data_IF_913965992250
#
_entry.id   IF_913965992250
#
_cell.length_a   1.000
_cell.length_b   1.000
_cell.length_c   1.000
_cell.angle_alpha   90.00
_cell.angle_beta   90.00
_cell.angle_gamma   90.00
#
_symmetry.space_group_name_H-M   'P 1'
#
loop_
_entity.id
_entity.type
_entity.pdbx_description
1 polymer ?
#
# COMPACT_ATOMS: atom_id res chain seq x y z
N UNK A 1 40.27 -39.36 21.05
CA UNK A 1 38.98 -39.33 20.38
C UNK A 1 38.21 -39.22 21.62
N UNK A 2 36.97 -38.58 21.43
CA UNK A 2 35.94 -38.33 22.63
C UNK A 2 35.56 -37.76 23.67
N UNK A 3 34.85 -37.04 24.15
CA UNK A 3 33.98 -36.55 25.12
C UNK A 3 34.96 -36.20 26.53
N UNK A 4 35.01 -34.69 27.05
CA UNK A 4 34.45 -34.47 28.01
C UNK A 4 33.52 -33.79 28.50
N UNK A 5 32.37 -34.18 29.71
CA UNK A 5 31.38 -33.48 29.77
C UNK A 5 30.65 -33.58 31.21
N UNK A 6 31.08 -32.40 31.52
CA UNK A 6 30.51 -32.15 33.72
C UNK A 6 30.33 -31.16 33.40
N UNK A 7 28.83 -31.24 34.47
CA UNK A 7 27.90 -30.03 35.17
C UNK A 7 28.38 -29.86 36.54
N UNK A 8 28.37 -29.34 37.45
CA UNK A 8 27.86 -29.20 38.83
C UNK A 8 27.27 -27.86 39.13
N UNK A 9 25.88 -27.80 40.22
CA UNK A 9 25.55 -26.73 39.95
C UNK A 9 25.02 -26.51 41.58
N UNK A 10 24.00 -26.03 42.40
CA UNK A 10 24.04 -25.73 43.52
C UNK A 10 24.47 -24.00 43.99
N UNK A 11 22.96 -23.60 45.07
CA UNK A 11 23.12 -21.90 45.07
C UNK A 11 22.05 -21.59 45.83
N UNK A 12 21.06 -22.08 46.18
CA UNK A 12 19.99 -21.33 46.28
C UNK A 12 19.84 -21.13 47.70
N UNK A 13 19.41 -19.67 48.22
CA UNK A 13 18.97 -19.30 49.38
C UNK A 13 17.40 -18.72 49.43
N UNK A 14 16.89 -18.90 49.91
CA UNK A 14 15.15 -18.72 49.98
C UNK A 14 15.68 -18.39 52.19
N UNK A 15 14.24 -16.98 52.03
CA UNK A 15 13.95 -16.70 53.49
C UNK A 15 12.22 -16.19 53.68
N UNK A 16 11.56 -16.62 54.72
CA UNK A 16 10.07 -16.91 54.37
C UNK A 16 10.04 -16.65 56.07
N UNK A 17 9.23 -15.87 56.70
CA UNK A 17 8.71 -15.23 57.92
C UNK A 17 7.67 -14.35 57.31
N UNK A 18 6.37 -13.99 57.81
CA UNK A 18 5.53 -14.60 58.75
C UNK A 18 5.48 -14.02 60.01
N UNK A 19 4.23 -13.75 60.38
CA UNK A 19 2.68 -13.92 60.21
C UNK A 19 2.65 -12.64 59.99
N UNK A 20 0.88 -11.70 60.41
CA UNK A 20 -0.07 -12.14 61.34
C UNK A 20 -1.76 -12.24 60.78
N UNK A 21 -2.52 -12.45 61.79
CA UNK A 21 -3.79 -12.17 61.23
C UNK A 21 -4.43 -10.72 61.81
N UNK A 22 -5.51 -10.46 60.98
CA UNK A 22 -6.83 -10.16 61.64
C UNK A 22 -8.47 -10.24 60.77
N UNK A 23 -9.37 -10.16 61.27
CA UNK A 23 -10.91 -10.81 60.82
C UNK A 23 -11.17 -9.62 60.62
N UNK A 24 -12.34 -9.25 59.64
CA UNK A 24 -13.58 -8.90 60.22
C UNK A 24 -15.39 -8.76 58.75
N UNK A 25 -16.10 -9.10 59.70
CA UNK A 25 -17.38 -8.98 58.73
C UNK A 25 -18.56 -8.25 58.88
N UNK A 26 -19.01 -7.80 57.51
CA UNK A 26 -20.07 -7.43 56.94
C UNK A 26 -21.16 -6.40 57.58
N UNK A 27 -22.13 -5.59 56.99
CA UNK A 27 -23.34 -5.35 57.46
C UNK A 27 -24.05 -4.56 56.39
N UNK A 28 -25.07 -5.20 55.60
CA UNK A 28 -26.81 -4.40 55.46
C UNK A 28 -26.72 -3.14 54.64
N UNK A 29 -26.89 -3.20 53.43
CA UNK A 29 -28.40 -2.53 52.94
C UNK A 29 -28.87 -0.72 53.30
N UNK A 30 -30.11 -0.76 52.51
CA UNK A 30 -29.86 -0.65 50.88
C UNK A 30 -30.42 0.47 50.48
N UNK A 31 -31.18 0.95 48.65
CA UNK A 31 -31.81 1.50 48.29
C UNK A 31 -31.96 2.83 47.53
N UNK A 32 -32.37 2.75 46.42
CA UNK A 32 -32.89 3.72 45.74
C UNK A 32 -32.46 5.74 45.84
N UNK A 33 -32.05 6.61 44.96
CA UNK A 33 -32.80 7.42 44.49
C UNK A 33 -31.70 7.87 43.32
N UNK A 34 -32.76 8.78 41.94
CA UNK A 34 -31.90 9.78 41.23
C UNK A 34 -32.65 11.09 40.87
N UNK A 35 -33.12 12.15 40.42
CA UNK A 35 -31.96 12.91 39.58
C UNK A 35 -31.25 13.97 40.22
N UNK A 36 -30.27 14.41 39.45
CA UNK A 36 -30.45 16.19 39.27
C UNK A 36 -29.63 17.15 39.48
N UNK A 37 -28.80 17.48 38.28
CA UNK A 37 -28.33 19.09 38.18
C UNK A 37 -26.45 18.94 38.61
N UNK A 38 -26.05 20.51 38.04
CA UNK A 38 -24.52 20.42 38.04
C UNK A 38 -24.35 21.98 39.28
N UNK A 39 -22.93 22.05 39.56
CA UNK A 39 -22.09 22.30 38.35
C UNK A 39 -20.06 22.38 39.06
N UNK A 40 -19.66 22.13 37.90
CA UNK A 40 -18.03 22.88 38.30
C UNK A 40 -16.92 22.08 39.28
N UNK A 41 -15.49 21.38 38.09
CA UNK A 41 -14.72 21.70 38.11
C UNK A 41 -13.79 20.62 38.65
N UNK A 42 -12.08 20.92 38.21
CA UNK A 42 -11.08 20.03 38.30
C UNK A 42 -10.70 18.75 38.35
N UNK A 43 -9.79 18.55 37.69
CA UNK A 43 -8.37 17.81 37.70
C UNK A 43 -8.48 16.04 37.60
N UNK A 44 -7.13 15.30 36.90
CA UNK A 44 -7.39 14.19 37.02
C UNK A 44 -6.70 13.71 35.41
N UNK A 45 -5.71 14.44 34.83
CA UNK A 45 -4.60 13.54 34.43
C UNK A 45 -4.59 12.28 33.74
N UNK A 46 -4.17 11.91 32.80
CA UNK A 46 -4.19 10.87 32.36
C UNK A 46 -3.52 10.73 30.16
N UNK A 47 -3.86 11.62 29.85
CA UNK A 47 -4.02 11.50 28.14
C UNK A 47 -2.02 11.38 27.52
N UNK A 48 -1.66 10.04 26.52
CA UNK A 48 -0.97 10.23 25.99
C UNK A 48 -1.64 10.23 24.87
N UNK A 49 -1.95 11.06 23.98
CA UNK A 49 -2.58 11.46 22.62
C UNK A 49 -1.60 11.68 21.36
N UNK A 50 -1.67 10.50 20.48
CA UNK A 50 -1.19 11.10 19.30
C UNK A 50 -1.37 12.47 18.51
N UNK A 51 -0.56 13.71 18.39
CA UNK A 51 -1.13 14.39 18.12
C UNK A 51 -1.41 14.51 16.10
N UNK A 52 -2.67 14.11 16.18
CA UNK A 52 -3.12 15.04 14.72
C UNK A 52 -2.90 16.39 14.83
N UNK A 53 -2.10 17.07 14.19
CA UNK A 53 -1.91 18.61 14.40
C UNK A 53 -1.95 19.12 13.46
N UNK A 54 -3.74 19.38 13.39
CA UNK A 54 -4.72 20.26 12.34
C UNK A 54 -5.23 21.57 13.15
N UNK A 55 -4.53 22.39 12.93
CA UNK A 55 -5.05 24.42 13.36
C UNK A 55 -4.52 24.73 11.95
N UNK A 56 -5.03 25.63 11.26
CA UNK A 56 -5.47 26.77 10.84
C UNK A 56 -3.93 27.88 10.19
N UNK A 57 -3.46 27.95 8.83
CA UNK A 57 -2.46 28.60 8.64
C UNK A 57 -2.15 28.56 7.16
N UNK A 58 -2.25 29.55 6.54
CA UNK A 58 -2.17 29.31 5.05
C UNK A 58 -3.04 28.26 4.04
N UNK A 59 -3.45 28.48 2.84
CA UNK A 59 -3.76 27.66 2.17
C UNK A 59 -2.29 27.36 1.13
N UNK A 60 -2.27 26.69 1.07
CA UNK A 60 -1.48 25.55 0.05
C UNK A 60 -2.30 25.16 -0.41
N UNK A 61 -3.47 25.46 -1.46
CA UNK A 61 -4.63 24.61 -1.93
C UNK A 61 -4.15 24.16 -3.65
N UNK A 62 -3.88 22.69 -3.68
CA UNK A 62 -3.45 21.68 -4.97
C UNK A 62 -4.79 21.14 -5.49
N UNK A 63 -4.56 21.84 -6.25
CA UNK A 63 -6.37 21.53 -7.18
C UNK A 63 -5.66 22.18 -8.12
N UNK A 64 -4.88 22.03 -9.19
CA UNK A 64 -4.87 22.44 -10.50
C UNK A 64 -3.51 24.02 -10.97
N UNK A 65 -3.52 23.80 -9.47
CA UNK A 65 -2.39 25.19 -9.41
C UNK A 65 -0.76 24.57 -9.13
N UNK A 66 -0.04 25.87 -9.58
CA UNK A 66 1.48 25.20 -9.49
C UNK A 66 2.30 25.18 -8.17
N UNK A 67 3.45 24.71 -7.84
CA UNK A 67 4.02 24.81 -6.45
C UNK A 67 5.31 25.11 -6.45
N UNK A 68 5.63 25.41 -5.81
CA UNK A 68 7.35 26.11 -5.27
C UNK A 68 7.90 25.12 -4.48
N UNK A 69 8.78 24.28 -4.28
CA UNK A 69 10.23 23.79 -3.27
C UNK A 69 11.19 24.83 -3.28
N UNK A 70 11.50 25.14 -1.99
CA UNK A 70 12.90 26.06 -1.84
C UNK A 70 14.24 25.17 -1.98
N UNK A 71 14.90 25.79 -2.87
CA UNK A 71 16.49 25.27 -2.67
C UNK A 71 17.46 25.39 -1.93
N UNK A 72 17.85 24.56 -1.06
CA UNK A 72 19.39 24.93 -0.39
C UNK A 72 20.50 24.19 -0.80
N UNK A 73 21.05 25.39 -0.81
CA UNK A 73 22.78 24.92 -1.68
C UNK A 73 23.26 24.08 -0.13
N UNK A 74 24.51 22.98 -0.37
CA UNK A 74 25.13 22.08 0.41
C UNK A 74 26.03 22.03 0.00
N UNK A 75 27.46 22.03 0.37
CA UNK A 75 28.45 22.28 0.13
C UNK A 75 28.46 21.77 -1.73
N UNK A 76 28.20 23.49 -2.08
CA UNK A 76 27.97 23.62 -3.98
C UNK A 76 26.88 23.00 -4.33
N UNK A 77 26.23 21.98 -3.64
CA UNK A 77 25.27 21.45 -4.42
C UNK A 77 23.68 21.79 -3.99
N UNK A 78 22.65 21.92 -5.40
CA UNK A 78 21.58 22.27 -5.28
C UNK A 78 20.63 20.77 -4.30
N UNK A 79 20.08 21.15 -3.22
CA UNK A 79 19.14 20.13 -2.42
C UNK A 79 17.90 20.68 -2.38
N UNK A 80 16.84 19.37 -2.21
CA UNK A 80 15.48 20.19 -1.54
C UNK A 80 15.26 19.48 -0.88
N UNK A 81 14.29 20.18 0.48
CA UNK A 81 14.03 19.24 1.66
C UNK A 81 13.35 18.02 1.22
N UNK A 82 13.25 16.80 1.53
CA UNK A 82 12.62 15.81 1.10
C UNK A 82 11.19 15.96 1.52
N UNK A 83 10.95 16.18 2.97
CA UNK A 83 9.45 16.34 3.45
C UNK A 83 8.98 17.35 2.89
N UNK A 84 9.34 18.63 2.51
CA UNK A 84 8.95 19.43 1.41
C UNK A 84 7.83 19.07 -0.01
N UNK A 85 8.81 18.23 -0.52
CA UNK A 85 9.13 17.94 -1.46
C UNK A 85 7.68 16.80 -1.86
N UNK A 86 7.90 15.81 -0.85
CA UNK A 86 6.84 15.06 -0.67
C UNK A 86 5.38 15.53 -0.20
N UNK A 87 5.25 16.52 0.49
CA UNK A 87 4.33 16.52 0.95
C UNK A 87 3.54 17.85 -0.27
N UNK A 88 4.42 18.48 -1.08
CA UNK A 88 4.06 19.19 -2.49
C UNK A 88 3.22 18.01 -3.40
N UNK A 89 3.95 16.67 -3.49
CA UNK A 89 3.75 15.79 -4.52
C UNK A 89 2.33 15.30 -3.61
N UNK A 90 1.91 15.31 -2.54
CA UNK A 90 1.22 14.73 -1.47
C UNK A 90 1.38 12.73 -1.37
N UNK A 91 2.88 12.71 -1.22
CA UNK A 91 2.87 11.40 -1.73
C UNK A 91 3.32 10.29 -0.02
N UNK A 92 3.10 9.61 0.03
CA UNK A 92 3.14 8.97 1.60
C UNK A 92 4.41 8.43 1.66
N UNK A 93 5.23 8.93 3.11
CA UNK A 93 7.02 8.73 3.34
C UNK A 93 7.01 7.54 4.31
N UNK A 94 8.08 6.96 4.31
CA UNK A 94 8.36 6.46 5.81
C UNK A 94 9.74 6.37 6.09
N UNK A 95 9.97 6.72 7.61
CA UNK A 95 11.38 6.73 7.12
C UNK A 95 11.86 4.66 8.07
N UNK A 96 12.73 4.32 7.87
CA UNK A 96 13.43 2.83 7.70
C UNK A 96 14.74 3.23 8.69
N UNK A 97 14.84 3.29 9.37
CA UNK A 97 16.07 3.91 10.30
C UNK A 97 16.86 2.60 10.47
N UNK A 98 16.53 1.37 10.44
CA UNK A 98 17.29 -0.13 10.15
C UNK A 98 18.44 0.17 9.29
N UNK A 99 17.76 0.60 8.06
CA UNK A 99 18.11 0.65 6.66
C UNK A 99 19.19 2.27 6.45
N UNK A 100 18.55 3.14 7.05
CA UNK A 100 18.91 4.74 6.61
C UNK A 100 18.26 5.06 5.62
N UNK A 101 17.00 4.61 5.14
CA UNK A 101 16.10 4.85 3.91
C UNK A 101 15.20 5.60 4.42
N UNK A 102 14.82 6.69 3.40
CA UNK A 102 13.25 7.48 3.23
C UNK A 102 12.75 6.63 2.06
N UNK A 103 11.27 6.30 2.33
CA UNK A 103 10.75 5.35 1.21
C UNK A 103 9.48 6.04 1.19
N UNK A 104 9.25 6.41 -0.35
CA UNK A 104 8.38 7.66 -1.04
C UNK A 104 7.58 6.54 -2.05
N UNK A 105 6.08 7.39 -2.44
CA UNK A 105 5.35 6.60 -3.26
C UNK A 105 3.58 7.08 -2.52
N UNK A 106 2.92 6.25 -3.36
CA UNK A 106 1.09 6.27 -3.36
C UNK A 106 0.72 5.36 -1.89
N UNK A 107 0.11 4.23 -2.37
CA UNK A 107 -0.19 3.59 -1.38
C UNK A 107 0.57 2.17 -1.38
N UNK A 108 2.59 2.44 -1.91
CA UNK A 108 2.85 1.70 -1.54
C UNK A 108 4.38 2.41 -1.89
N UNK A 109 5.52 1.74 -1.35
CA UNK A 109 6.49 2.24 -1.57
C UNK A 109 7.28 1.95 -3.08
N UNK A 110 6.94 3.17 -4.06
CA UNK A 110 7.85 2.73 -5.33
C UNK A 110 9.17 3.36 -5.41
N UNK A 111 9.80 4.40 -4.56
CA UNK A 111 11.18 5.04 -4.53
C UNK A 111 11.58 4.64 -3.29
N UNK A 112 12.93 4.27 -2.84
CA UNK A 112 13.31 4.50 -1.59
C UNK A 112 14.87 5.07 -2.12
N UNK A 113 15.07 6.24 -1.32
CA UNK A 113 16.54 6.71 -0.80
C UNK A 113 17.51 6.52 -0.24
N UNK A 114 18.69 5.97 -0.14
CA UNK A 114 19.62 5.60 1.14
C UNK A 114 20.22 7.25 1.48
N UNK A 115 20.35 7.33 2.39
CA UNK A 115 20.55 8.45 3.16
C UNK A 115 22.25 8.66 3.02
N UNK A 116 23.08 9.53 3.09
CA UNK A 116 24.58 9.35 3.01
C UNK A 116 25.32 8.31 1.36
N UNK A 117 24.14 8.16 0.73
CA UNK A 117 25.06 7.40 -0.44
C UNK A 117 24.50 7.91 -2.00
N UNK A 118 24.74 7.39 -2.94
CA UNK A 118 24.03 7.57 -4.51
C UNK A 118 23.35 6.86 -4.61
N UNK A 119 23.33 5.52 -3.91
CA UNK A 119 21.65 4.57 -4.22
C UNK A 119 20.47 5.04 -3.66
N UNK A 120 19.72 4.71 -4.90
CA UNK A 120 17.91 4.20 -4.52
C UNK A 120 17.33 3.51 -5.66
N UNK A 121 16.60 3.16 -5.11
CA UNK A 121 15.62 2.25 -5.37
C UNK A 121 14.55 3.10 -6.31
N UNK A 122 13.99 2.96 -7.86
CA UNK A 122 12.85 3.19 -8.44
C UNK A 122 12.13 1.84 -9.21
N UNK A 123 11.12 1.93 -8.27
CA UNK A 123 9.77 0.41 -9.14
C UNK A 123 10.57 -0.28 -9.16
N UNK A 124 11.11 -0.75 -7.41
CA UNK A 124 12.04 -2.07 -7.09
C UNK A 124 13.43 -2.41 -7.90
N UNK A 125 13.73 -1.24 -8.97
CA UNK A 125 15.33 -1.22 -9.68
C UNK A 125 16.06 -0.19 -9.14
N UNK A 126 17.45 -0.87 -8.56
CA UNK A 126 18.35 0.04 -8.33
C UNK A 126 19.07 1.09 -9.20
N UNK A 127 19.17 2.16 -9.00
CA UNK A 127 19.49 3.17 -9.64
C UNK A 127 20.82 3.90 -8.35
N UNK A 128 21.50 4.14 -9.81
CA UNK A 128 22.26 5.48 -8.99
C UNK A 128 22.88 7.07 -9.46
N UNK A 129 22.23 7.84 -8.77
CA UNK A 129 21.90 9.13 -8.77
C UNK A 129 23.54 9.96 -8.43
N UNK A 130 23.62 10.97 -9.78
CA UNK A 130 25.18 11.75 -9.72
C UNK A 130 25.61 12.27 -8.39
N UNK A 131 24.70 12.64 -7.14
CA UNK A 131 25.08 13.11 -6.24
C UNK A 131 24.74 12.38 -4.74
N UNK A 132 25.00 12.30 -3.92
CA UNK A 132 24.71 11.31 -2.75
C UNK A 132 23.06 12.25 -2.01
N UNK A 133 22.18 11.55 -1.39
CA UNK A 133 21.26 11.98 -0.24
C UNK A 133 22.12 12.08 0.88
N UNK A 134 21.25 13.18 1.68
CA UNK A 134 21.82 13.18 2.58
C UNK A 134 21.06 13.57 3.90
N UNK A 135 21.76 13.39 5.09
CA UNK A 135 20.60 13.37 6.40
C UNK A 135 21.24 14.69 7.63
N UNK A 136 20.41 15.94 7.49
CA UNK A 136 21.00 16.86 8.11
C UNK A 136 20.17 16.76 9.40
N UNK A 137 20.81 16.71 11.06
CA UNK A 137 19.82 16.16 11.62
C UNK A 137 18.61 15.39 11.68
N UNK A 138 17.07 15.81 11.54
CA UNK A 138 16.15 15.22 11.09
C UNK A 138 15.22 15.44 9.64
N UNK A 139 16.48 16.43 9.07
CA UNK A 139 16.27 16.68 7.66
C UNK A 139 16.67 15.69 6.75
N UNK A 140 16.17 14.62 6.17
CA UNK A 140 16.68 14.35 4.62
C UNK A 140 16.45 15.38 3.26
N UNK A 141 17.46 15.18 2.54
CA UNK A 141 17.87 16.39 1.45
C UNK A 141 18.17 15.26 0.28
N UNK A 142 17.26 15.47 -1.05
CA UNK A 142 17.25 15.15 -2.56
C UNK A 142 18.28 16.12 -3.12
N UNK A 143 19.90 15.82 -3.68
CA UNK A 143 19.96 16.95 -4.92
C UNK A 143 19.16 16.84 -5.85
N UNK A 144 19.04 18.41 -6.65
CA UNK A 144 18.30 18.90 -7.55
C UNK A 144 18.24 17.37 -8.68
N UNK A 145 20.03 17.34 -9.32
CA UNK A 145 20.04 16.56 -10.18
C UNK A 145 19.49 15.12 -10.17
N UNK A 146 18.92 14.75 -9.13
CA UNK A 146 18.32 13.32 -8.89
C UNK A 146 16.64 13.64 -9.17
N UNK A 147 16.21 14.49 -9.42
CA UNK A 147 15.06 14.39 -9.38
C UNK A 147 14.22 13.74 -10.32
N UNK A 148 15.47 14.25 -11.83
CA UNK A 148 14.56 13.82 -12.76
C UNK A 148 14.91 12.04 -13.33
N UNK A 149 16.55 10.98 -12.81
CA UNK A 149 16.15 9.92 -12.50
C UNK A 149 15.01 8.94 -11.57
N UNK A 150 14.56 10.06 -10.44
CA UNK A 150 13.69 9.49 -9.35
C UNK A 150 12.12 9.54 -10.72
N UNK A 151 11.74 11.12 -9.95
CA UNK A 151 10.60 11.85 -10.43
C UNK A 151 10.11 12.11 -11.66
N UNK A 152 10.74 12.39 -12.50
CA UNK A 152 10.25 12.39 -14.28
C UNK A 152 9.09 11.93 -14.71
N UNK A 153 8.28 11.01 -14.57
CA UNK A 153 7.29 10.28 -14.94
C UNK A 153 5.93 10.91 -13.91
N UNK A 154 6.47 11.36 -12.52
CA UNK A 154 5.45 11.60 -11.34
C UNK A 154 5.41 13.14 -11.77
N UNK A 155 6.34 13.77 -11.81
CA UNK A 155 6.31 15.09 -12.15
C UNK A 155 6.86 16.24 -13.16
N UNK A 156 6.86 16.96 -13.16
CA UNK A 156 6.68 18.09 -14.61
C UNK A 156 7.43 18.84 -13.51
N UNK A 157 8.80 19.80 -13.38
CA UNK A 157 9.54 20.97 -13.03
C UNK A 157 10.25 21.37 -13.77
N UNK A 158 10.52 22.76 -13.59
CA UNK A 158 11.84 23.46 -13.49
C UNK A 158 12.29 23.95 -12.30
N UNK A 159 14.08 25.01 -12.43
CA UNK A 159 14.55 25.71 -11.75
C UNK A 159 14.81 26.88 -11.73
N UNK A 160 14.48 27.64 -11.13
CA UNK A 160 14.12 29.30 -11.48
C UNK A 160 14.52 29.86 -10.24
N UNK A 161 15.43 30.71 -10.01
CA UNK A 161 15.70 32.09 -9.16
C UNK A 161 15.93 31.32 -8.06
N UNK A 162 16.80 30.35 -7.37
CA UNK A 162 17.09 29.20 -6.71
C UNK A 162 15.73 28.67 -5.67
N UNK A 163 14.83 28.19 -6.75
CA UNK A 163 13.76 27.56 -6.50
C UNK A 163 13.44 26.68 -7.23
N UNK A 164 12.49 25.37 -6.62
CA UNK A 164 11.84 24.10 -8.07
C UNK A 164 11.09 24.61 -8.08
N UNK A 165 10.39 25.11 -8.94
CA UNK A 165 8.79 25.50 -9.35
C UNK A 165 8.30 23.46 -10.08
N UNK A 166 7.77 22.92 -9.34
CA UNK A 166 6.81 21.77 -9.60
C UNK A 166 5.53 22.08 -10.38
N UNK A 167 5.59 21.99 -11.60
CA UNK A 167 3.92 22.17 -12.31
C UNK A 167 3.20 20.83 -12.31
N UNK A 168 1.54 21.75 -11.62
CA UNK A 168 0.68 20.65 -11.69
C UNK A 168 0.79 19.87 -12.75
N UNK A 169 0.30 18.45 -12.37
CA UNK A 169 -0.23 17.47 -12.76
C UNK A 169 -1.55 17.88 -14.07
N UNK A 170 -1.03 17.63 -15.34
CA UNK A 170 -2.25 18.06 -16.15
C UNK A 170 -3.14 17.31 -16.05
N UNK A 171 -4.50 17.48 -16.44
CA UNK A 171 -6.08 16.45 -16.49
C UNK A 171 -5.69 15.72 -17.85
N UNK A 172 -4.36 15.23 -17.51
CA UNK A 172 -4.25 14.14 -19.20
C UNK A 172 -5.70 13.03 -19.57
N UNK A 173 -5.83 12.97 -20.76
CA UNK A 173 -6.89 12.74 -21.10
C UNK A 173 -7.22 10.71 -20.56
N UNK A 174 -8.13 10.17 -19.81
CA UNK A 174 -8.20 8.94 -19.30
C UNK A 174 -7.39 7.86 -20.61
N UNK A 175 -6.94 7.43 -21.12
CA UNK A 175 -6.61 6.44 -21.87
C UNK A 175 -6.89 4.95 -20.91
N UNK A 176 -7.05 4.12 -21.45
CA UNK A 176 -7.62 2.82 -20.90
C UNK A 176 -7.25 1.67 -21.60
N UNK A 177 -6.13 0.59 -21.05
CA UNK A 177 -6.12 -0.26 -21.84
C UNK A 177 -6.54 -1.59 -22.70
N UNK A 178 -7.77 -1.08 -21.87
CA UNK A 178 -8.93 -2.49 -22.34
C UNK A 178 -10.12 -1.10 -23.57
N UNK A 179 -9.88 -0.20 -23.84
CA UNK A 179 -10.78 0.63 -24.83
C UNK A 179 -10.03 0.48 -25.95
N UNK A 180 -10.86 -1.18 -26.86
CA UNK A 180 -10.54 -1.63 -28.03
C UNK A 180 -11.21 -0.81 -29.05
N UNK A 181 -11.96 -0.07 -28.94
CA UNK A 181 -12.71 1.30 -30.02
C UNK A 181 -12.60 2.32 -29.78
N UNK A 182 -11.40 3.31 -30.54
CA UNK A 182 -11.85 4.20 -30.11
C UNK A 182 -13.11 5.31 -30.42
N UNK A 183 -13.95 4.52 -30.76
CA UNK A 183 -15.80 5.28 -31.34
C UNK A 183 -16.64 4.92 -30.56
N UNK A 184 -16.39 4.42 -29.36
CA UNK A 184 -17.28 3.97 -28.03
C UNK A 184 -17.45 5.19 -27.15
N UNK A 185 -17.92 5.79 -27.00
CA UNK A 185 -18.10 7.36 -26.44
C UNK A 185 -17.95 6.98 -24.73
N UNK A 186 -17.28 7.54 -24.06
CA UNK A 186 -16.62 7.51 -22.51
C UNK A 186 -17.95 7.78 -21.44
N UNK A 187 -19.20 6.91 -22.33
CA UNK A 187 -20.27 7.13 -21.26
C UNK A 187 -20.49 6.09 -20.35
N UNK A 188 -19.90 4.60 -20.64
CA UNK A 188 -20.32 3.35 -20.26
C UNK A 188 -19.23 2.94 -19.72
N UNK A 189 -18.61 3.69 -18.92
CA UNK A 189 -17.05 2.59 -17.75
C UNK A 189 -17.57 1.68 -16.71
N UNK A 190 -18.37 1.04 -16.94
CA UNK A 190 -19.36 -0.21 -16.80
C UNK A 190 -18.41 -1.37 -16.38
N UNK A 191 -18.21 -1.93 -15.09
CA UNK A 191 -17.25 -3.47 -14.60
C UNK A 191 -18.94 -4.29 -14.87
N UNK A 192 -18.57 -5.74 -15.18
CA UNK A 192 -18.91 -6.86 -15.41
C UNK A 192 -18.12 -8.18 -14.64
N UNK A 193 -18.63 -8.78 -14.06
CA UNK A 193 -18.52 -10.62 -13.63
C UNK A 193 -18.44 -11.13 -14.87
N UNK A 194 -17.36 -11.78 -15.33
CA UNK A 194 -17.29 -12.81 -16.23
C UNK A 194 -18.55 -13.93 -16.38
N UNK A 195 -19.06 -14.03 -17.55
CA UNK A 195 -20.50 -15.30 -17.75
C UNK A 195 -19.49 -16.93 -17.02
N UNK A 196 -18.23 -16.68 -17.47
CA UNK A 196 -17.69 -17.85 -17.58
C UNK A 196 -16.90 -18.10 -16.63
N UNK A 197 -16.41 -17.11 -14.96
CA UNK A 197 -16.51 -17.68 -14.28
C UNK A 197 -16.27 -18.62 -13.40
N UNK A 198 -15.40 -19.61 -13.29
CA UNK A 198 -15.43 -21.11 -12.86
C UNK A 198 -15.99 -20.45 -11.18
N UNK A 199 -15.56 -20.04 -10.50
CA UNK A 199 -15.95 -19.53 -9.42
C UNK A 199 -17.33 -19.08 -9.05
N UNK A 200 -18.27 -18.47 -9.72
CA UNK A 200 -19.14 -17.95 -9.25
C UNK A 200 -20.06 -18.21 -8.36
N UNK A 201 -20.80 -17.26 -7.47
CA UNK A 201 -21.74 -17.87 -6.63
C UNK A 201 -20.79 -17.71 -5.02
N UNK A 202 -21.76 -18.72 -4.10
CA UNK A 202 -20.79 -18.32 -2.87
C UNK A 202 -21.21 -19.50 -2.06
N UNK A 203 -19.66 -20.09 -2.73
CA UNK A 203 -19.79 -21.55 -1.83
C UNK A 203 -19.94 -22.63 -1.50
N UNK A 204 -19.76 -23.86 -2.69
CA UNK A 204 -19.98 -25.17 -1.97
C UNK A 204 -18.51 -25.49 -2.69
N UNK A 205 -17.85 -26.56 -2.18
CA UNK A 205 -16.68 -27.14 -2.20
C UNK A 205 -16.25 -28.07 -3.62
N UNK A 206 -15.90 -27.40 -4.42
CA UNK A 206 -15.79 -28.09 -5.65
C UNK A 206 -14.54 -28.75 -5.87
N UNK A 207 -14.32 -29.87 -6.18
CA UNK A 207 -13.21 -30.87 -6.17
C UNK A 207 -12.40 -30.47 -7.39
N UNK A 208 -11.89 -30.37 -7.85
CA UNK A 208 -10.79 -29.91 -9.24
C UNK A 208 -11.67 -30.74 -10.13
N UNK A 209 -12.38 -30.16 -10.96
CA UNK A 209 -13.22 -30.90 -12.15
C UNK A 209 -11.95 -30.99 -12.90
N UNK A 210 -12.00 -32.34 -13.27
CA UNK A 210 -11.30 -32.91 -14.89
C UNK A 210 -11.64 -32.32 -16.10
N UNK A 211 -11.20 -31.58 -16.47
CA UNK A 211 -11.38 -30.75 -18.07
C UNK A 211 -11.74 -31.95 -19.20
N UNK A 212 -12.70 -31.64 -19.93
CA UNK A 212 -12.89 -32.13 -21.42
C UNK A 212 -11.10 -31.75 -21.83
N UNK A 213 -10.90 -32.97 -22.65
CA UNK A 213 -9.71 -32.93 -23.76
C UNK A 213 -10.25 -32.23 -24.87
N UNK A 214 -10.51 -30.85 -25.08
CA UNK A 214 -10.88 -30.36 -26.30
C UNK A 214 -10.06 -29.37 -26.76
N UNK A 215 -9.02 -29.72 -27.44
CA UNK A 215 -7.87 -28.31 -28.08
C UNK A 215 -8.93 -27.39 -29.15
N UNK A 216 -9.39 -26.59 -28.84
CA UNK A 216 -9.30 -25.97 -29.62
C UNK A 216 -8.71 -24.39 -29.34
N UNK A 217 -8.32 -23.95 -30.85
CA UNK A 217 -7.04 -23.03 -30.89
C UNK A 217 -8.02 -21.78 -30.50
N UNK A 218 -7.17 -21.53 -29.51
CA UNK A 218 -7.20 -19.57 -28.74
C UNK A 218 -6.03 -18.90 -29.66
N UNK A 219 -6.56 -18.54 -30.36
CA UNK A 219 -5.17 -17.27 -31.50
C UNK A 219 -4.78 -16.38 -30.42
N UNK A 220 -3.47 -16.74 -30.21
CA UNK A 220 -2.37 -16.52 -29.60
C UNK A 220 -1.48 -14.99 -29.95
N UNK A 221 -2.38 -13.81 -30.22
CA UNK A 221 -1.35 -12.42 -30.67
C UNK A 221 -0.12 -12.47 -29.67
N UNK A 222 0.63 -13.01 -30.28
CA UNK A 222 2.23 -12.68 -29.48
C UNK A 222 2.95 -11.80 -30.28
N UNK A 223 3.71 -10.60 -29.66
CA UNK A 223 4.30 -10.05 -30.07
C UNK A 223 5.02 -9.32 -29.02
N UNK A 224 6.37 -9.31 -29.09
CA UNK A 224 7.90 -8.49 -28.18
C UNK A 224 7.91 -9.03 -27.24
N UNK A 225 9.33 -9.33 -27.22
CA UNK A 225 10.03 -10.34 -25.75
C UNK A 225 9.93 -9.06 -24.79
N UNK A 226 9.32 -9.88 -23.25
CA UNK A 226 10.59 -9.44 -22.38
C UNK A 226 10.10 -10.25 -21.39
N UNK A 227 11.19 -10.65 -20.70
CA UNK A 227 11.78 -12.04 -20.07
C UNK A 227 11.37 -11.68 -18.29
N UNK A 228 11.14 -13.35 -17.76
CA UNK A 228 10.49 -13.08 -16.29
C UNK A 228 8.41 -12.71 -16.56
N UNK A 229 7.81 -13.37 -17.49
CA UNK A 229 6.40 -13.74 -17.20
C UNK A 229 6.16 -14.50 -16.23
N UNK A 230 5.63 -14.45 -15.37
CA UNK A 230 4.99 -15.76 -14.78
C UNK A 230 4.19 -16.85 -15.71
N UNK A 231 4.80 -18.20 -15.62
CA UNK A 231 4.60 -19.08 -16.41
C UNK A 231 3.19 -19.40 -15.97
N UNK A 232 2.62 -19.74 -17.29
CA UNK A 232 0.51 -20.38 -17.06
C UNK A 232 0.32 -20.29 -16.08
N UNK A 233 -0.85 -19.36 -15.63
CA UNK A 233 -1.27 -18.95 -14.66
C UNK A 233 -1.81 -20.48 -13.74
N UNK A 234 -1.34 -20.49 -12.52
CA UNK A 234 -1.59 -21.28 -11.50
C UNK A 234 -2.90 -21.81 -11.38
N UNK A 235 -3.28 -22.57 -11.16
CA UNK A 235 -4.04 -23.58 -10.53
C UNK A 235 -3.97 -23.34 -8.83
N UNK A 236 -5.34 -22.88 -8.44
CA UNK A 236 -5.08 -22.42 -6.97
C UNK A 236 -6.81 -22.13 -6.61
N UNK A 237 -7.23 -23.06 -5.31
CA UNK A 237 -8.41 -22.31 -4.74
C UNK A 237 -9.01 -20.96 -4.57
N UNK A 238 -8.51 -19.65 -5.22
CA UNK A 238 -9.01 -19.23 -5.58
C UNK A 238 -10.60 -18.36 -3.98
N UNK A 239 -11.32 -19.39 -3.96
CA UNK A 239 -12.23 -18.57 -2.88
C UNK A 239 -11.82 -19.23 -1.65
N UNK A 240 -10.90 -20.13 -1.61
CA UNK A 240 -9.86 -20.03 -0.29
C UNK A 240 -8.98 -18.90 -0.70
N UNK A 241 -8.52 -18.94 -1.65
CA UNK A 241 -7.70 -17.85 -1.36
C UNK A 241 -8.20 -16.13 -1.12
N UNK A 242 -9.66 -16.00 -1.63
CA UNK A 242 -10.47 -14.74 -1.31
C UNK A 242 -10.78 -15.03 0.51
N UNK A 243 -11.22 -15.97 0.76
CA UNK A 243 -11.56 -16.84 2.43
C UNK A 243 -10.07 -16.52 3.05
N UNK A 244 -8.80 -16.52 2.83
CA UNK A 244 -7.87 -15.89 3.51
C UNK A 244 -7.38 -14.55 3.46
N UNK A 245 -7.66 -13.60 2.35
CA UNK A 245 -7.77 -12.84 2.41
C UNK A 245 -8.67 -11.68 3.40
N UNK A 246 -10.02 -12.52 3.13
CA UNK A 246 -10.81 -11.87 4.45
C UNK A 246 -10.91 -11.81 5.83
N UNK A 247 -9.89 -12.66 6.18
CA UNK A 247 -9.38 -12.79 7.60
C UNK A 247 -8.63 -11.73 8.29
N UNK A 248 -8.20 -11.18 7.08
CA UNK A 248 -7.70 -10.20 7.92
C UNK A 248 -7.60 -8.89 7.29
N UNK A 249 -9.40 -8.32 7.59
CA UNK A 249 -10.19 -7.75 7.62
C UNK A 249 -9.89 -6.49 9.19
N UNK A 250 -9.72 -5.69 8.39
CA UNK A 250 -9.80 -4.41 9.69
C UNK A 250 -8.34 -4.67 10.22
N UNK A 251 -7.11 -5.28 9.96
CA UNK A 251 -5.57 -5.23 10.02
C UNK A 251 -4.85 -3.81 9.38
N UNK A 252 -4.65 -3.08 10.23
CA UNK A 252 -4.18 -1.55 9.83
C UNK A 252 -3.38 -1.61 8.94
N UNK A 253 -3.30 -1.04 7.61
CA UNK A 253 -2.23 0.19 6.90
C UNK A 253 -0.85 0.79 7.82
N UNK A 254 -0.22 0.07 6.82
CA UNK A 254 1.00 0.92 6.83
C UNK A 254 1.81 0.98 5.55
N UNK A 255 1.96 2.03 4.91
CA UNK A 255 2.58 2.69 3.82
C UNK A 255 3.93 2.05 3.84
N UNK A 256 4.70 1.33 3.02
CA UNK A 256 5.96 1.03 2.44
C UNK A 256 6.02 -0.19 3.44
N UNK A 257 5.27 -1.50 4.24
CA UNK A 257 5.41 -1.56 5.30
C UNK A 257 6.64 -3.04 4.90
N UNK A 258 7.33 -3.93 6.04
CA UNK A 258 8.13 -4.83 5.36
C UNK A 258 6.74 -6.01 5.55
N UNK A 259 7.23 -7.42 5.56
CA UNK A 259 6.43 -8.54 5.10
C UNK A 259 5.61 -8.48 6.63
N UNK A 260 3.91 -8.92 6.76
CA UNK A 260 3.28 -9.02 7.90
C UNK A 260 3.60 -9.79 8.44
N UNK A 261 4.43 -10.70 8.72
CA UNK A 261 4.95 -12.07 9.78
C UNK A 261 5.93 -11.03 10.66
N UNK A 262 6.32 -9.71 10.11
CA UNK A 262 6.84 -9.26 10.94
C UNK A 262 6.40 -7.76 11.46
N UNK A 263 5.59 -6.81 10.89
CA UNK A 263 5.40 -5.85 10.99
C UNK A 263 3.39 -5.77 11.81
N UNK A 264 2.74 -6.54 11.65
CA UNK A 264 1.70 -7.51 11.49
C UNK A 264 0.38 -6.12 10.51
N UNK A 265 0.56 -5.50 9.87
CA UNK A 265 0.57 -4.73 8.95
C UNK A 265 0.61 -4.52 7.54
N UNK A 266 0.06 -4.17 6.92
CA UNK A 266 0.01 -4.16 5.26
C UNK A 266 -0.39 -2.73 4.51
N UNK A 267 0.27 -2.96 3.16
CA UNK A 267 0.10 -1.69 2.42
C UNK A 267 -0.82 -2.30 1.31
N UNK A 268 -0.75 -1.97 0.16
CA UNK A 268 -1.67 -1.83 -1.22
C UNK A 268 -1.25 -3.73 -1.40
N UNK A 269 0.20 -3.69 -1.99
CA UNK A 269 0.62 -4.83 -2.72
C UNK A 269 2.02 -5.48 -2.01
N UNK A 270 1.87 -5.51 -0.52
CA UNK A 270 2.36 -6.18 0.55
C UNK A 270 1.14 -7.24 0.95
N UNK A 271 -0.11 -6.75 0.93
CA UNK A 271 -1.58 -8.07 1.06
C UNK A 271 -1.78 -8.97 0.02
N UNK A 272 -1.50 -8.01 -1.37
CA UNK A 272 -1.82 -8.62 -2.08
C UNK A 272 -1.08 -10.21 -2.33
N UNK A 273 0.50 -9.86 -2.13
CA UNK A 273 2.00 -10.44 -2.13
C UNK A 273 1.86 -11.74 -1.28
N UNK A 274 0.97 -10.97 0.10
CA UNK A 274 0.54 -12.07 1.22
C UNK A 274 0.34 -13.17 0.87
N UNK A 275 -1.27 -12.62 0.35
CA UNK A 275 -2.42 -13.46 -0.01
C UNK A 275 -2.18 -14.62 -0.92
N UNK A 276 -1.17 -13.76 -2.15
CA UNK A 276 -1.08 -15.06 -2.89
C UNK A 276 -0.07 -16.07 -2.56
N UNK A 277 1.12 -15.25 -1.70
CA UNK A 277 2.16 -16.12 -1.63
C UNK A 277 1.27 -16.93 -0.41
N UNK A 278 0.36 -17.02 0.04
CA UNK A 278 -0.24 -18.36 0.46
C UNK A 278 -0.44 -19.84 -0.22
N UNK A 279 -0.69 -19.58 -0.95
CA UNK A 279 -1.28 -20.22 -2.44
C UNK A 279 -0.14 -20.17 -3.33
N UNK A 280 1.42 -20.58 -3.01
CA UNK A 280 2.37 -20.53 -4.11
C UNK A 280 2.37 -19.52 -5.13
N UNK A 281 1.64 -18.79 -5.40
CA UNK A 281 1.87 -17.41 -6.43
C UNK A 281 2.89 -16.23 -5.57
N UNK A 282 4.05 -16.50 -6.50
CA UNK A 282 5.29 -14.96 -6.10
C UNK A 282 4.84 -13.95 -6.68
N UNK A 283 4.31 -12.86 -6.10
CA UNK A 283 4.01 -11.45 -6.75
C UNK A 283 5.26 -10.80 -6.47
N UNK A 284 5.77 -9.74 -7.25
CA UNK A 284 6.32 -8.88 -7.05
C UNK A 284 6.05 -7.98 -5.84
N UNK A 285 7.05 -7.40 -5.63
CA UNK A 285 7.05 -6.13 -4.34
C UNK A 285 6.15 -4.82 -3.92
N UNK A 286 6.05 -4.58 -5.57
CA UNK A 286 5.15 -3.57 -5.77
C UNK A 286 3.95 -3.26 -6.87
N UNK A 287 2.73 -2.53 -6.69
CA UNK A 287 1.76 -2.65 -7.39
C UNK A 287 2.32 -2.13 -9.02
N UNK A 288 2.96 -1.37 -8.82
CA UNK A 288 3.49 -1.45 -10.40
C UNK A 288 4.09 -2.09 -11.10
N UNK A 289 4.62 -3.26 -10.32
CA UNK A 289 5.62 -4.28 -10.65
C UNK A 289 4.44 -5.75 -10.97
N UNK A 290 3.25 -5.97 -10.09
CA UNK A 290 2.33 -6.36 -10.28
C UNK A 290 1.73 -6.44 -11.55
N UNK A 291 1.33 -5.04 -11.94
CA UNK A 291 0.26 -4.72 -12.74
C UNK A 291 0.68 -5.13 -14.51
N UNK A 292 2.45 -5.44 -14.81
CA UNK A 292 2.98 -6.51 -15.52
C UNK A 292 3.16 -8.11 -15.57
N UNK A 293 2.28 -8.48 -14.60
CA UNK A 293 2.45 -9.92 -14.50
C UNK A 293 1.14 -10.30 -15.01
N UNK A 294 1.20 -11.68 -15.80
CA UNK A 294 0.05 -12.40 -15.89
C UNK A 294 -0.92 -11.70 -16.95
N UNK A 295 -2.31 -12.46 -17.26
CA UNK A 295 -2.58 -11.61 -18.86
C UNK A 295 -3.63 -10.45 -18.18
N UNK A 296 -3.65 -9.98 -19.31
CA UNK A 296 -4.79 -8.60 -19.25
C UNK A 296 -5.86 -8.81 -19.03
N UNK A 297 -7.21 -8.03 -18.33
CA UNK A 297 -8.30 -8.67 -18.33
C UNK A 297 -9.27 -7.38 -18.70
N UNK A 298 -10.00 -7.66 -19.30
CA UNK A 298 -10.97 -6.28 -19.58
C UNK A 298 -11.81 -6.09 -18.34
N UNK A 299 -12.50 -4.80 -17.82
CA UNK A 299 -13.08 -4.55 -17.03
C UNK A 299 -14.72 -5.12 -17.58
N UNK A 300 -15.05 -5.54 -18.25
CA UNK A 300 -16.02 -6.32 -18.85
C UNK A 300 -15.52 -8.01 -18.47
N UNK A 301 -14.60 -8.51 -18.17
CA UNK A 301 -14.07 -9.81 -18.34
C UNK A 301 -13.70 -10.07 -16.85
N UNK A 302 -13.97 -9.69 -15.48
CA UNK A 302 -13.53 -9.28 -14.61
C UNK A 302 -14.01 -10.82 -13.91
N UNK A 303 -12.96 -12.21 -13.33
CA UNK A 303 -12.95 -13.53 -12.79
C UNK A 303 -12.53 -13.21 -10.93
N UNK A 304 -13.20 -13.61 -9.97
CA UNK A 304 -12.65 -14.03 -9.26
C UNK A 304 -11.33 -13.94 -8.95
N UNK A 305 -10.46 -13.53 -7.85
CA UNK A 305 -9.03 -13.61 -7.66
C UNK A 305 -7.90 -12.49 -9.06
N UNK A 306 -8.47 -11.51 -10.05
CA UNK A 306 -8.20 -10.95 -10.99
C UNK A 306 -7.71 -9.38 -9.88
N UNK A 307 -6.55 -9.21 -9.99
CA UNK A 307 -5.15 -8.12 -9.66
C UNK A 307 -6.27 -6.80 -10.47
N UNK A 308 -6.59 -5.76 -9.71
CA UNK A 308 -7.19 -4.75 -9.95
C UNK A 308 -6.24 -3.48 -9.97
N UNK A 309 -6.14 -2.44 -10.82
CA UNK A 309 -5.13 -1.70 -10.77
C UNK A 309 -5.79 0.13 -11.15
N UNK A 310 -5.30 0.78 -10.39
CA UNK A 310 -5.38 2.13 -10.65
C UNK A 310 -4.35 3.29 -9.94
N UNK A 311 -4.58 4.14 -10.85
CA UNK A 311 -3.94 5.66 -10.62
C UNK A 311 -4.56 6.25 -9.42
N UNK A 312 -3.83 7.31 -8.95
CA UNK A 312 -4.38 7.95 -7.83
C UNK A 312 -4.10 9.64 -8.03
N UNK A 313 -5.50 10.24 -8.24
CA UNK A 313 -5.62 11.33 -9.30
C UNK A 313 -4.87 12.86 -8.30
N UNK A 314 -4.18 13.27 -9.41
CA UNK A 314 -3.40 14.24 -9.07
C UNK A 314 -1.93 14.43 -8.39
N UNK A 315 -1.73 13.05 -9.07
CA UNK A 315 -0.07 12.95 -7.98
C UNK A 315 0.86 12.44 -9.30
N UNK A 316 0.65 12.33 -10.55
CA UNK A 316 1.17 11.75 -11.23
C UNK A 316 0.75 12.84 -12.50
N UNK A 317 1.94 13.00 -13.52
CA UNK A 317 2.11 13.92 -14.78
C UNK A 317 1.45 13.35 -15.97
N UNK A 318 0.71 11.85 -15.60
CA UNK A 318 -0.52 11.41 -16.24
C UNK A 318 -1.58 10.45 -15.55
N UNK A 319 -2.22 10.23 -15.89
CA UNK A 319 -3.25 9.32 -15.13
C UNK A 319 -3.01 7.83 -15.74
N UNK A 320 -2.02 7.49 -16.47
CA UNK A 320 -1.63 5.62 -16.18
C UNK A 320 -1.11 5.14 -15.50
N UNK A 321 -0.42 5.91 -14.56
CA UNK A 321 0.38 5.57 -13.77
C UNK A 321 -0.24 4.14 -12.25
N UNK A 322 -0.07 3.30 -12.19
CA UNK A 322 -0.11 2.41 -11.08
C UNK A 322 0.40 3.20 -9.59
N UNK A 323 -1.03 3.11 -8.91
CA UNK A 323 -0.45 4.08 -7.43
C UNK A 323 -1.45 3.21 -6.62
N UNK A 324 -2.04 2.07 -6.43
CA UNK A 324 -2.66 1.58 -6.07
C UNK A 324 -3.59 -0.17 -6.58
N UNK A 325 -3.19 -1.29 -5.85
CA UNK A 325 -3.98 -2.77 -6.37
C UNK A 325 -4.92 -3.37 -5.20
N UNK A 326 -5.90 -3.79 -5.53
CA UNK A 326 -6.87 -4.75 -5.22
C UNK A 326 -7.05 -6.18 -5.52
N UNK A 327 -7.35 -6.76 -5.24
CA UNK A 327 -8.18 -8.38 -5.32
C UNK A 327 -9.72 -8.65 -5.58
N UNK A 328 -10.39 -8.50 -6.81
CA UNK A 328 -11.20 -8.51 -6.84
C UNK A 328 -11.89 -10.00 -6.66
N UNK A 329 -13.83 -9.86 -6.13
CA UNK A 329 -14.01 -10.80 -5.23
C UNK A 329 -15.55 -11.16 -5.79
N UNK A 330 -15.64 -11.01 -7.19
CA UNK A 330 -17.42 -10.90 -7.64
C UNK A 330 -18.04 -9.92 -7.05
N UNK A 331 -19.16 -9.88 -7.50
CA UNK A 331 -20.42 -8.88 -7.36
C UNK A 331 -20.02 -7.54 -7.49
N UNK A 332 -18.99 -6.67 -8.02
CA UNK A 332 -18.50 -5.43 -8.19
C UNK A 332 -17.87 -5.13 -6.82
N UNK A 333 -17.32 -6.55 -6.14
CA UNK A 333 -16.38 -5.81 -4.92
C UNK A 333 -14.74 -6.27 -4.87
N UNK A 334 -14.27 -5.35 -4.13
CA UNK A 334 -12.57 -5.21 -4.47
C UNK A 334 -12.16 -5.66 -2.85
N UNK A 335 -11.13 -6.35 -2.62
CA UNK A 335 -10.46 -6.75 -1.42
C UNK A 335 -9.10 -6.13 -1.72
N UNK A 336 -8.88 -4.85 -0.33
CA UNK A 336 -7.41 -4.44 -0.59
C UNK A 336 -7.16 -3.92 0.58
N UNK A 337 -6.05 -3.65 0.97
CA UNK A 337 -5.19 -2.75 1.87
C UNK A 337 -5.40 -1.30 1.52
N UNK A 338 -5.90 -0.29 2.33
CA UNK A 338 -5.64 0.91 1.90
C UNK A 338 -5.80 2.06 3.25
N UNK A 339 -5.22 3.42 3.36
CA UNK A 339 -5.53 4.29 4.01
C UNK A 339 -6.95 4.35 4.54
N UNK A 340 -7.72 4.63 3.54
CA UNK A 340 -9.36 5.17 3.46
C UNK A 340 -10.36 4.39 2.90
N UNK A 341 -11.49 3.91 2.79
CA UNK A 341 -12.33 5.18 4.29
C UNK A 341 -11.33 4.35 5.95
N UNK A 342 -11.08 3.04 5.50
CA UNK A 342 -11.19 2.55 6.99
C UNK A 342 -10.30 2.26 7.37
N UNK A 343 -8.86 2.92 6.89
CA UNK A 343 -7.37 2.63 7.54
C UNK A 343 -7.30 1.35 7.74
N UNK A 344 -6.95 0.43 6.77
CA UNK A 344 -6.54 -0.81 6.67
C UNK A 344 -7.38 -1.64 5.31
N UNK A 345 -7.10 -3.23 5.92
CA UNK A 345 -7.84 -4.06 4.74
C UNK A 345 -9.23 -4.30 4.89
N UNK A 346 -9.77 -3.75 3.70
CA UNK A 346 -11.38 -3.94 3.53
C UNK A 346 -11.97 -3.96 2.21
N UNK A 347 -13.30 -4.31 2.57
CA UNK A 347 -13.85 -4.40 1.27
C UNK A 347 -14.52 -3.51 0.35
N UNK A 348 -14.64 -2.90 -1.09
CA UNK A 348 -14.50 -1.97 -1.77
C UNK A 348 -15.75 -2.15 -2.80
N UNK A 349 -16.63 -1.50 -3.08
CA UNK A 349 -17.58 -1.62 -4.09
C UNK A 349 -16.59 -0.77 -4.78
N UNK A 350 -16.50 -1.13 -6.46
CA UNK A 350 -15.93 -0.43 -7.57
C UNK A 350 -16.66 -0.25 -8.54
N UNK A 351 -17.95 -0.48 -8.80
CA UNK A 351 -19.14 1.08 -9.16
C UNK A 351 -19.01 2.23 -9.12
N UNK A 352 -18.71 2.17 -7.75
CA UNK A 352 -18.28 3.82 -7.34
C UNK A 352 -17.61 4.77 -8.37
N UNK A 353 -17.93 5.63 -8.59
CA UNK A 353 -17.05 7.08 -9.33
C UNK A 353 -16.12 6.70 -9.39
N UNK A 354 -15.38 6.58 -8.24
CA UNK A 354 -14.29 7.17 -7.94
C UNK A 354 -12.92 5.33 -8.57
N UNK A 355 -13.71 4.62 -8.62
CA UNK A 355 -13.48 3.47 -8.72
C UNK A 355 -13.11 3.23 -10.03
N UNK A 356 -14.52 3.53 -11.06
CA UNK A 356 -14.67 3.49 -12.18
C UNK A 356 -13.89 4.46 -13.48
N UNK A 357 -13.21 5.52 -12.40
CA UNK A 357 -12.64 6.90 -12.96
C UNK A 357 -11.03 6.07 -13.13
N UNK A 358 -10.74 5.70 -11.89
CA UNK A 358 -9.28 5.30 -11.53
C UNK A 358 -8.83 4.10 -12.01
N UNK A 359 -9.53 3.74 -13.06
CA UNK A 359 -8.94 1.76 -13.07
C UNK A 359 -8.19 2.11 -14.10
N UNK A 360 -7.23 1.34 -14.38
CA UNK A 360 -6.29 1.47 -15.49
C UNK A 360 -6.17 0.18 -16.12
N UNK A 361 -6.36 -0.88 -15.72
CA UNK A 361 -6.18 -2.23 -16.27
C UNK A 361 -6.52 -3.35 -15.48
N UNK A 362 -6.51 -4.58 -15.42
CA UNK A 362 -7.07 -5.49 -14.38
C UNK A 362 -6.31 -6.85 -14.91
N UNK A 363 -5.64 -7.40 -13.89
CA UNK A 363 -4.72 -9.01 -14.10
C UNK A 363 -5.10 -10.05 -13.76
N UNK A 364 -5.00 -10.93 -13.97
CA UNK A 364 -5.32 -12.31 -14.22
C UNK A 364 -3.70 -13.23 -13.84
N UNK A 365 -3.07 -13.85 -12.76
CA UNK A 365 -2.04 -14.37 -12.25
C UNK A 365 -2.48 -15.99 -11.65
N UNK A 366 -3.82 -16.07 -11.61
CA UNK A 366 -4.23 -17.50 -11.16
C UNK A 366 -5.34 -18.20 -12.11
N UNK A 367 -5.54 -19.30 -11.92
CA UNK A 367 -6.90 -20.06 -12.87
C UNK A 367 -7.66 -20.76 -10.92
#
# INVERSE_FOLDING_TARGET
MWKRLKAAAIGSIVVMMATTTACGRVNTSPNKAVPTQNPTAQSGTGNMQTQSLSQPGQRTTLGNDDAVVPIKVINNVNYVAARELIQTLKFQSNWDESNQKLLIGDNDANFEVTMNSTKAMKDGSEIRVGQPFIKEGNSAYLPVTALADLFQEDMSYEVQNGQLLIHAAPVAPIEHEDDIDPRTNTAELDFSDDPTDPFKGEGTGVKPASMPQDEGDLEVWSSTNHEEAIPVLKNIDINAMINKGKQYLGVKYLFGTGPYPQTGKFDCSTFTQYVFGKYGVKLPRLARQQAAQGQLVSRKSLRKGDLMFFYVPGRFKTNKTVGHVGIYIGNMQMLHSSPAPKNGVQISNIDKPYWKSTFLRARRIAY
#
